data_IF_708552563120
#
_entry.id   IF_708552563120
#
_cell.length_a   1.000
_cell.length_b   1.000
_cell.length_c   1.000
_cell.angle_alpha   90.00
_cell.angle_beta   90.00
_cell.angle_gamma   90.00
#
_symmetry.space_group_name_H-M   'P 1'
#
loop_
_entity.id
_entity.type
_entity.pdbx_description
1 polymer ?
#
# COMPACT_ATOMS: atom_id res chain seq x y z
N UNK A 1 -4.28 -5.23 -7.89
CA UNK A 1 -3.81 -4.66 -7.86
C UNK A 1 -2.56 -4.39 -9.00
N UNK A 2 -2.09 -3.16 -9.50
CA UNK A 2 -1.24 -3.57 -11.49
C UNK A 2 0.28 -3.70 -10.10
N UNK A 3 0.69 -4.16 -11.72
CA UNK A 3 2.54 -4.46 -11.49
C UNK A 3 3.43 -3.17 -11.96
N UNK A 4 4.52 -2.83 -11.53
CA UNK A 4 5.01 -1.91 -12.63
C UNK A 4 5.63 -2.57 -13.86
N UNK A 5 5.96 -2.02 -14.82
CA UNK A 5 6.55 -2.51 -15.80
C UNK A 5 7.85 -3.56 -15.79
N UNK A 6 8.34 -3.51 -14.73
CA UNK A 6 9.62 -4.23 -14.83
C UNK A 6 9.24 -5.75 -14.35
N UNK A 7 7.54 -5.99 -13.49
CA UNK A 7 7.09 -6.77 -12.25
C UNK A 7 7.76 -6.77 -11.19
N UNK A 8 8.63 -6.10 -10.65
CA UNK A 8 9.08 -5.69 -9.82
C UNK A 8 8.66 -5.33 -8.49
N UNK A 9 7.08 -4.90 -8.54
CA UNK A 9 6.31 -4.23 -7.73
C UNK A 9 5.22 -4.01 -7.96
N UNK A 10 4.26 -3.73 -6.94
CA UNK A 10 2.96 -3.62 -7.23
C UNK A 10 2.30 -2.44 -6.75
N UNK A 11 1.64 -2.00 -7.52
CA UNK A 11 0.88 -0.31 -7.30
C UNK A 11 -0.70 -0.23 -7.79
N UNK A 12 -0.90 0.58 -6.69
CA UNK A 12 -1.95 1.19 -6.88
C UNK A 12 -2.63 2.59 -6.51
N UNK A 13 -3.25 3.41 -6.83
CA UNK A 13 -4.04 4.14 -6.59
C UNK A 13 -5.33 4.14 -5.41
N UNK A 14 -5.24 4.57 -4.25
CA UNK A 14 -6.72 4.77 -3.28
C UNK A 14 -7.16 5.75 -3.17
N UNK A 15 -8.27 6.14 -4.07
CA UNK A 15 -9.33 7.58 -3.85
C UNK A 15 -10.00 7.32 -2.55
N UNK A 16 -10.18 8.27 -2.30
CA UNK A 16 -11.08 8.47 -0.75
C UNK A 16 -11.93 10.27 -0.89
N UNK A 17 -13.04 9.68 -0.25
CA UNK A 17 -13.97 10.98 -0.21
C UNK A 17 -13.43 12.57 0.13
N UNK A 18 -12.73 12.40 0.93
CA UNK A 18 -11.95 12.98 1.38
C UNK A 18 -10.45 12.69 2.01
N UNK A 19 -9.79 14.02 2.64
CA UNK A 19 -8.32 14.03 3.54
C UNK A 19 -8.48 13.37 4.73
N UNK A 20 -9.63 13.10 5.58
CA UNK A 20 -9.97 12.45 6.93
C UNK A 20 -9.86 11.14 6.63
N UNK A 21 -10.37 10.82 5.66
CA UNK A 21 -10.51 9.04 5.32
C UNK A 21 -9.45 9.16 4.42
N UNK A 22 -8.64 9.49 3.89
CA UNK A 22 -7.99 8.90 3.21
C UNK A 22 -6.74 8.83 4.43
N UNK A 23 -6.53 9.65 5.52
CA UNK A 23 -5.37 9.73 6.69
C UNK A 23 -5.72 8.59 7.43
N UNK A 24 -6.94 8.22 7.64
CA UNK A 24 -7.32 7.53 8.68
C UNK A 24 -6.81 6.35 7.88
N UNK A 25 -7.37 6.02 6.47
CA UNK A 25 -6.60 4.49 5.92
C UNK A 25 -5.37 4.50 5.99
N UNK A 26 -4.76 5.16 6.00
CA UNK A 26 -2.83 5.64 5.98
C UNK A 26 -2.57 5.26 6.64
N UNK A 27 -2.84 5.08 8.31
CA UNK A 27 -3.12 5.04 9.65
C UNK A 27 -3.27 3.82 9.88
N UNK A 28 -4.50 3.36 9.41
CA UNK A 28 -4.40 1.88 9.56
C UNK A 28 -3.45 0.87 8.74
N UNK A 29 -3.62 1.28 7.62
CA UNK A 29 -2.57 0.56 6.90
C UNK A 29 -0.97 0.63 7.06
N UNK A 30 -0.62 1.55 7.80
CA UNK A 30 0.52 1.90 8.29
C UNK A 30 0.75 1.00 9.73
N UNK A 31 -0.28 0.72 10.22
CA UNK A 31 0.02 -0.38 11.61
C UNK A 31 0.16 -1.97 11.04
N UNK A 32 -0.74 -2.05 10.21
CA UNK A 32 -0.30 -2.70 9.20
C UNK A 32 0.82 -3.21 9.12
N UNK A 33 1.15 -2.39 8.44
CA UNK A 33 2.75 -2.46 7.76
C UNK A 33 4.02 -2.89 8.32
N UNK A 34 3.75 -1.80 9.81
CA UNK A 34 4.74 -2.28 10.91
C UNK A 34 4.70 -3.66 12.05
N UNK A 35 3.03 -4.13 11.70
CA UNK A 35 3.14 -5.67 12.14
C UNK A 35 3.97 -6.38 11.06
N UNK A 36 3.83 -6.27 10.14
CA UNK A 36 4.42 -7.69 9.18
C UNK A 36 6.05 -7.13 8.80
N UNK A 37 6.45 -5.91 9.57
CA UNK A 37 8.40 -5.09 9.46
C UNK A 37 8.21 -5.21 7.54
N UNK A 38 7.81 -4.82 6.83
CA UNK A 38 7.18 -4.50 5.97
C UNK A 38 6.45 -3.21 5.72
N UNK A 39 7.05 -1.95 5.10
CA UNK A 39 6.50 -0.69 4.93
C UNK A 39 6.77 -0.82 2.97
N UNK A 40 4.85 0.06 3.04
CA UNK A 40 5.01 0.41 1.40
C UNK A 40 6.01 1.49 1.29
N UNK A 41 6.35 1.99 -0.21
CA UNK A 41 6.49 3.39 -0.63
C UNK A 41 5.02 4.39 -0.71
N UNK A 42 4.85 5.16 -0.38
CA UNK A 42 3.77 5.49 -0.79
C UNK A 42 3.91 7.25 -0.49
N UNK A 43 2.66 7.66 -1.07
CA UNK A 43 2.50 9.27 -1.27
C UNK A 43 0.88 9.53 -1.07
N UNK A 44 0.36 10.79 -0.36
CA UNK A 44 -0.65 11.21 -0.13
C UNK A 44 -0.68 12.45 -0.60
N UNK A 45 -1.34 12.69 -1.44
CA UNK A 45 -1.95 14.17 -1.68
C UNK A 45 -3.55 14.33 -1.49
N UNK A 46 -4.01 14.75 -0.84
CA UNK A 46 -5.60 15.40 -0.08
C UNK A 46 -5.90 13.51 -0.21
N UNK A 47 -6.97 13.49 -1.26
CA UNK A 47 -7.80 12.39 -0.87
C UNK A 47 -7.20 11.20 -1.49
N UNK A 48 -6.13 11.36 -2.66
CA UNK A 48 -5.55 10.34 -2.88
C UNK A 48 -3.98 9.99 -2.46
N UNK A 49 -4.03 8.44 -2.39
CA UNK A 49 -2.79 7.75 -2.19
C UNK A 49 -2.13 6.61 -3.21
N UNK A 50 -1.67 6.97 -3.29
CA UNK A 50 -0.32 6.64 -4.23
C UNK A 50 0.64 5.35 -4.02
N UNK A 51 0.18 4.21 -3.72
CA UNK A 51 1.09 3.16 -2.74
C UNK A 51 1.83 2.38 -3.67
N UNK A 52 2.83 1.88 -3.69
CA UNK A 52 4.06 0.69 -4.41
C UNK A 52 4.51 0.23 -3.05
N UNK A 53 4.25 -1.32 -3.78
CA UNK A 53 4.69 -2.62 -2.85
C UNK A 53 5.73 -2.96 -3.36
N UNK A 54 7.11 -3.32 -2.64
CA UNK A 54 8.33 -3.90 -3.43
C UNK A 54 9.26 -4.89 -1.97
N UNK A 55 10.15 -5.95 -2.31
CA UNK A 55 11.05 -6.35 -1.48
C UNK A 55 12.30 -6.01 -1.74
N UNK A 56 12.69 -4.67 -1.06
CA UNK A 56 14.19 -3.73 -2.06
C UNK A 56 15.31 -4.51 -2.09
N UNK A 57 15.41 -5.28 -0.45
CA UNK A 57 16.39 -6.52 -0.35
C UNK A 57 16.29 -7.65 -1.51
N UNK A 58 15.06 -7.94 -2.64
CA UNK A 58 15.13 -8.77 -3.24
C UNK A 58 15.24 -8.73 -4.75
N UNK A 59 14.90 -6.98 -4.33
CA UNK A 59 14.37 -6.58 -5.93
C UNK A 59 13.25 -7.39 -6.96
N UNK A 60 12.42 -7.71 -6.16
CA UNK A 60 11.26 -8.50 -6.74
C UNK A 60 9.75 -8.31 -5.61
N UNK A 61 9.02 -9.00 -5.78
CA UNK A 61 7.84 -9.07 -4.84
C UNK A 61 7.63 -10.35 -4.54
N UNK A 62 7.72 -10.34 -2.77
CA UNK A 62 7.75 -11.48 -1.87
C UNK A 62 6.01 -12.06 -1.27
N UNK A 63 5.99 -12.68 -0.61
CA UNK A 63 4.80 -13.30 0.18
C UNK A 63 4.01 -11.99 1.21
N UNK A 64 5.40 -10.64 1.73
CA UNK A 64 4.95 -9.78 2.62
C UNK A 64 4.41 -8.65 1.39
N UNK A 65 4.71 -8.34 0.61
CA UNK A 65 3.99 -7.62 0.00
C UNK A 65 2.39 -7.91 -0.46
N UNK A 66 2.27 -9.15 -0.65
CA UNK A 66 0.73 -9.54 -1.22
C UNK A 66 0.40 -9.68 0.08
N UNK A 67 0.80 -10.12 1.27
CA UNK A 67 0.01 -10.17 2.60
C UNK A 67 -0.52 -8.14 2.83
N UNK A 68 0.41 -7.22 2.38
CA UNK A 68 0.43 -6.05 2.73
C UNK A 68 -0.55 -5.46 1.70
N UNK A 69 -0.89 -5.95 0.18
CA UNK A 69 -1.81 -5.48 -0.50
C UNK A 69 -2.97 -5.93 -0.05
N UNK A 70 -3.12 -7.35 0.65
CA UNK A 70 -4.29 -7.70 0.93
C UNK A 70 -5.05 -6.92 1.98
N UNK A 71 -4.32 -6.34 2.70
CA UNK A 71 -4.79 -6.10 3.95
C UNK A 71 -5.20 -4.50 3.33
N UNK A 72 -4.28 -4.10 3.13
CA UNK A 72 -4.95 -2.29 2.09
C UNK A 72 -6.12 -2.40 1.32
N UNK A 73 -6.49 -3.80 0.94
CA UNK A 73 -7.49 -3.61 -0.27
C UNK A 73 -8.60 -3.80 0.81
N UNK A 74 -8.20 -4.40 1.74
CA UNK A 74 -9.42 -5.03 3.07
C UNK A 74 -9.94 -3.81 3.40
N UNK A 75 -9.02 -2.93 3.73
CA UNK A 75 -9.38 -1.91 4.79
C UNK A 75 -9.90 -0.73 4.09
N UNK A 76 -9.85 -0.99 2.69
CA UNK A 76 -10.18 -0.03 1.86
C UNK A 76 -11.66 0.03 1.31
N UNK A 77 -12.20 -1.29 1.69
CA UNK A 77 -13.13 -1.98 1.30
C UNK A 77 -14.02 -1.84 2.57
N UNK A 78 -13.56 -1.94 3.62
CA UNK A 78 -14.31 -1.38 4.64
C UNK A 78 -15.12 -0.13 4.97
#
# INVERSE_FOLDING_TARGET
MGKSADGVAIKKTFIFPDFIEALGWMVKAGVCAEKLNHHPEWSNVYKTVDVLLTTHDRGCITSLDIKLAQKMDKLYES
#
